data_IF_079145364025
#
_entry.id   IF_079145364025
#
_cell.length_a   1.000
_cell.length_b   1.000
_cell.length_c   1.000
_cell.angle_alpha   90.00
_cell.angle_beta   90.00
_cell.angle_gamma   90.00
#
_symmetry.space_group_name_H-M   'P 1'
#
loop_
_entity.id
_entity.type
_entity.pdbx_description
1 polymer ?
#
# COMPACT_ATOMS: atom_id res chain seq x y z
N UNK A 1 -26.76 2.87 9.09
CA UNK A 1 -25.13 4.15 8.62
C UNK A 1 -24.26 3.11 8.43
N UNK A 2 -23.46 2.77 9.00
CA UNK A 2 -22.69 1.63 8.79
C UNK A 2 -22.77 1.25 7.36
N UNK A 3 -23.96 0.54 6.60
CA UNK A 3 -23.97 -0.12 5.43
C UNK A 3 -23.67 0.97 4.42
N UNK A 4 -24.03 2.39 4.84
CA UNK A 4 -23.59 3.15 3.54
C UNK A 4 -22.64 3.75 3.52
N UNK A 5 -21.85 3.52 4.87
CA UNK A 5 -20.37 3.79 5.02
C UNK A 5 -19.67 2.53 3.86
N UNK A 6 -19.76 1.10 4.01
CA UNK A 6 -19.09 0.12 3.61
C UNK A 6 -19.96 -0.25 1.97
N UNK A 7 -20.48 0.67 1.66
CA UNK A 7 -21.37 0.56 0.48
C UNK A 7 -22.17 -0.65 0.31
N UNK A 8 -22.69 -1.42 0.82
CA UNK A 8 -23.40 -2.80 1.43
C UNK A 8 -22.15 -3.86 1.56
N UNK A 9 -21.22 -3.92 1.43
CA UNK A 9 -19.88 -4.68 1.69
C UNK A 9 -19.81 -4.90 3.03
N UNK A 10 -20.73 -5.83 4.05
CA UNK A 10 -20.57 -5.65 5.27
C UNK A 10 -19.91 -7.01 5.41
N UNK A 11 -18.94 -7.50 6.12
CA UNK A 11 -17.83 -8.78 6.26
C UNK A 11 -19.39 -9.37 6.89
N UNK A 12 -19.67 -10.81 6.15
CA UNK A 12 -20.99 -11.82 6.31
C UNK A 12 -20.40 -12.76 7.46
N UNK A 13 -19.02 -12.73 7.47
CA UNK A 13 -18.03 -13.76 8.75
C UNK A 13 -18.03 -12.56 9.71
N UNK A 14 -18.60 -13.03 11.56
CA UNK A 14 -18.14 -12.57 12.40
C UNK A 14 -16.60 -12.50 13.04
N UNK A 15 -16.03 -13.52 12.18
CA UNK A 15 -14.50 -13.63 12.96
C UNK A 15 -13.89 -12.69 11.91
N UNK A 16 -14.28 -12.72 10.63
CA UNK A 16 -13.46 -11.45 9.24
C UNK A 16 -13.81 -10.05 10.16
N UNK A 17 -15.07 -9.76 10.30
CA UNK A 17 -15.30 -8.63 10.88
C UNK A 17 -14.43 -8.71 12.44
N UNK A 18 -14.65 -9.09 12.80
CA UNK A 18 -13.82 -9.05 14.41
C UNK A 18 -12.41 -8.40 14.01
N UNK A 19 -11.40 -9.65 13.03
CA UNK A 19 -10.25 -9.16 12.87
C UNK A 19 -9.83 -7.61 12.11
N UNK A 20 -10.69 -7.49 11.38
CA UNK A 20 -11.01 -6.00 11.18
C UNK A 20 -11.38 -4.63 11.58
N UNK A 21 -11.83 -4.95 12.32
CA UNK A 21 -12.28 -4.14 13.64
C UNK A 21 -10.94 -3.79 14.66
N UNK A 22 -10.09 -5.30 14.79
CA UNK A 22 -9.02 -5.32 15.59
C UNK A 22 -8.02 -4.64 15.81
N UNK A 23 -8.19 -4.64 13.88
CA UNK A 23 -6.57 -4.21 12.86
C UNK A 23 -7.33 -2.74 13.22
N UNK A 24 -8.34 -2.17 12.91
CA UNK A 24 -8.59 -0.86 12.74
C UNK A 24 -8.89 0.12 14.28
N UNK A 25 -8.55 -0.28 15.30
CA UNK A 25 -8.55 -0.41 16.26
C UNK A 25 -6.65 -0.58 16.74
N UNK A 26 -6.60 -1.60 16.58
CA UNK A 26 -5.00 -1.54 16.74
C UNK A 26 -4.11 -0.23 16.15
N UNK A 27 -4.45 -0.26 14.66
CA UNK A 27 -3.97 0.94 14.50
C UNK A 27 -4.44 2.17 14.83
N UNK A 28 -5.47 2.57 15.32
CA UNK A 28 -6.44 3.61 15.98
C UNK A 28 -5.11 4.07 17.05
N UNK A 29 -5.10 2.78 18.07
CA UNK A 29 -4.33 2.90 19.32
C UNK A 29 -2.84 2.21 19.25
N UNK A 30 -1.93 2.28 18.25
CA UNK A 30 -0.81 1.86 18.07
C UNK A 30 0.08 2.55 19.15
N UNK A 31 -0.25 3.71 18.93
CA UNK A 31 0.83 4.72 19.52
C UNK A 31 1.08 4.76 21.03
N UNK A 32 -0.31 4.65 21.42
CA UNK A 32 -0.62 4.24 22.96
C UNK A 32 -0.34 2.82 23.72
N UNK A 33 -0.83 2.07 22.83
CA UNK A 33 -0.28 0.40 23.14
C UNK A 33 1.38 0.26 22.70
N UNK A 34 2.08 0.51 21.91
CA UNK A 34 2.90 0.29 21.68
C UNK A 34 4.01 1.71 21.66
N UNK A 35 4.16 2.31 22.35
CA UNK A 35 4.74 3.85 22.64
C UNK A 35 6.29 3.55 22.07
N UNK A 36 6.70 2.55 21.27
CA UNK A 36 8.15 2.75 20.58
C UNK A 36 8.35 3.06 19.49
N UNK A 37 9.31 3.63 19.39
CA UNK A 37 9.75 4.69 17.44
C UNK A 37 9.36 3.59 16.73
N UNK A 38 9.94 2.57 17.14
CA UNK A 38 9.87 1.12 15.38
C UNK A 38 8.40 0.52 15.62
N UNK A 39 8.00 0.50 16.63
CA UNK A 39 6.48 0.29 16.54
C UNK A 39 5.37 1.25 15.51
N UNK A 40 5.55 2.18 16.07
CA UNK A 40 5.02 3.83 15.73
C UNK A 40 5.18 3.69 14.21
N UNK A 41 6.42 3.15 13.68
CA UNK A 41 7.16 3.23 12.54
C UNK A 41 6.15 2.26 11.37
N UNK A 42 6.26 0.89 12.31
CA UNK A 42 5.55 -0.11 11.64
C UNK A 42 4.21 0.30 11.45
N UNK A 43 3.36 0.63 11.83
CA UNK A 43 1.94 1.25 12.10
C UNK A 43 1.86 2.27 11.11
N UNK A 44 2.74 3.21 10.47
CA UNK A 44 2.67 4.29 9.80
C UNK A 44 2.96 3.61 8.03
N UNK A 45 3.88 3.09 8.01
CA UNK A 45 3.79 2.09 7.08
C UNK A 45 3.17 1.31 6.31
N UNK A 46 2.20 0.36 7.78
CA UNK A 46 1.14 -0.42 7.46
C UNK A 46 0.13 0.74 6.65
N UNK A 47 -0.27 1.23 7.25
CA UNK A 47 -1.59 2.68 6.50
C UNK A 47 -1.27 3.31 5.29
N UNK A 48 -0.02 3.22 5.19
CA UNK A 48 0.43 3.79 3.82
C UNK A 48 0.03 2.46 2.51
N UNK A 49 1.01 1.28 2.94
CA UNK A 49 0.61 0.22 2.07
C UNK A 49 -0.58 -0.61 2.12
N UNK A 50 -1.42 -0.58 2.70
CA UNK A 50 -3.48 -0.60 3.04
C UNK A 50 -3.48 0.02 1.66
N UNK A 51 -3.20 1.20 1.81
CA UNK A 51 -4.16 2.32 0.62
C UNK A 51 -3.41 1.41 -1.02
N UNK A 52 -1.77 1.49 -0.47
CA UNK A 52 -0.85 1.16 -2.22
C UNK A 52 -1.67 0.00 -2.22
N UNK A 53 -1.43 -1.00 -1.63
CA UNK A 53 -1.86 -2.33 -2.15
C UNK A 53 -3.66 -2.49 -2.55
N UNK A 54 -4.15 -2.03 -1.76
CA UNK A 54 -5.82 -1.72 -1.97
C UNK A 54 -5.73 -1.07 -3.63
N UNK A 55 -5.02 0.02 -4.04
CA UNK A 55 -5.09 0.70 -4.93
C UNK A 55 -4.74 -1.11 -6.40
N UNK A 56 -3.47 -1.17 -5.88
CA UNK A 56 -3.31 -2.27 -6.91
C UNK A 56 -4.34 -3.31 -7.08
N UNK A 57 -4.63 -3.99 -5.80
CA UNK A 57 -5.80 -4.78 -6.11
C UNK A 57 -7.16 -4.67 -7.04
N UNK A 58 -7.40 -3.21 -6.97
CA UNK A 58 -8.20 -2.74 -8.51
C UNK A 58 -7.81 -3.34 -9.42
N UNK A 59 -6.56 -2.66 -9.75
CA UNK A 59 -6.00 -3.53 -10.97
C UNK A 59 -6.58 -5.01 -11.40
N UNK A 60 -5.57 -5.46 -10.39
CA UNK A 60 -5.00 -7.31 -10.17
C UNK A 60 -6.53 -7.97 -10.00
N UNK A 61 -6.76 -7.75 -8.67
CA UNK A 61 -7.88 -8.23 -8.25
C UNK A 61 -9.30 -8.07 -9.16
N UNK A 62 -9.63 -6.89 -9.60
CA UNK A 62 -10.64 -6.55 -10.22
C UNK A 62 -11.23 -6.17 -11.47
N UNK A 63 -9.75 -5.92 -12.19
CA UNK A 63 -9.79 -5.86 -13.45
C UNK A 63 -8.82 -7.21 -14.21
N UNK A 64 -8.40 -7.97 -13.65
CA UNK A 64 -7.73 -9.12 -13.96
C UNK A 64 -6.39 -8.72 -14.74
N UNK A 65 -4.95 -7.28 -14.42
CA UNK A 65 -4.25 -6.99 -15.11
C UNK A 65 -3.81 -6.54 -14.21
N UNK A 66 -1.77 -7.07 -14.40
CA UNK A 66 -1.00 -7.11 -13.74
C UNK A 66 -0.23 -5.64 -14.63
N UNK A 67 -0.21 -4.86 -13.66
CA UNK A 67 0.88 -3.19 -13.95
C UNK A 67 2.45 -3.49 -12.95
N UNK A 68 3.18 -3.35 -13.56
CA UNK A 68 4.30 -3.10 -12.58
C UNK A 68 4.59 -1.18 -12.67
N UNK A 69 3.77 -0.63 -13.36
CA UNK A 69 3.68 0.69 -13.20
C UNK A 69 3.35 1.59 -11.81
N UNK A 70 3.00 0.26 -10.94
CA UNK A 70 2.57 0.82 -9.76
C UNK A 70 3.57 1.70 -8.93
N UNK A 71 3.98 0.99 -8.41
CA UNK A 71 5.58 1.86 -7.71
C UNK A 71 6.16 3.12 -8.60
N UNK A 72 6.03 3.58 -10.03
CA UNK A 72 6.33 4.95 -10.14
C UNK A 72 5.47 5.58 -10.25
N UNK A 73 3.89 5.27 -10.15
CA UNK A 73 2.79 6.44 -9.70
C UNK A 73 2.73 6.77 -7.82
N UNK A 74 3.07 5.67 -7.48
CA UNK A 74 3.50 5.82 -5.62
C UNK A 74 4.77 6.66 -5.49
N UNK A 75 6.08 6.54 -6.29
CA UNK A 75 7.23 7.40 -6.33
C UNK A 75 6.77 8.61 -6.97
N UNK A 76 5.99 9.16 -7.71
CA UNK A 76 5.63 10.65 -8.06
C UNK A 76 4.66 11.01 -7.02
N UNK A 77 4.24 10.59 -5.96
CA UNK A 77 3.42 11.15 -5.46
C UNK A 77 4.66 11.31 -3.88
N UNK A 78 5.53 10.33 -3.74
CA UNK A 78 6.16 11.00 -2.63
C UNK A 78 7.34 12.14 -3.26
N UNK A 79 7.92 11.90 -4.50
CA UNK A 79 8.47 13.15 -4.94
C UNK A 79 7.72 14.50 -5.33
N UNK A 80 6.28 14.23 -5.32
CA UNK A 80 5.55 15.76 -5.61
C UNK A 80 5.81 16.35 -4.53
N UNK A 81 5.74 15.53 -3.18
CA UNK A 81 6.14 16.10 -1.74
C UNK A 81 7.14 16.69 -1.19
N UNK A 82 8.39 15.93 -1.59
CA UNK A 82 9.51 16.28 -1.55
C UNK A 82 9.98 17.53 -2.57
N UNK A 83 9.72 17.06 -3.59
CA UNK A 83 10.20 18.62 -4.28
C UNK A 83 9.43 19.62 -4.12
N UNK A 84 8.04 19.77 -4.02
CA UNK A 84 7.71 20.79 -3.39
C UNK A 84 7.99 21.69 -2.15
N UNK A 85 7.63 20.85 -1.35
CA UNK A 85 8.62 21.43 -0.19
C UNK A 85 10.21 21.50 0.46
N UNK A 86 10.81 21.28 -0.64
CA UNK A 86 12.30 21.53 -1.15
C UNK A 86 12.43 22.70 -1.35
N UNK A 87 11.49 23.82 -2.48
CA UNK A 87 11.68 24.48 -3.37
C UNK A 87 10.86 25.33 -2.57
N UNK A 88 9.37 25.25 -2.08
CA UNK A 88 8.70 26.39 -1.69
C UNK A 88 8.67 26.53 -0.31
N UNK A 89 9.24 25.62 0.40
CA UNK A 89 9.44 25.55 1.95
C UNK A 89 8.85 24.44 2.76
N UNK A 90 8.34 24.42 4.30
CA UNK A 90 7.87 23.63 4.68
C UNK A 90 6.61 24.30 5.23
N UNK A 91 5.59 24.55 3.98
CA UNK A 91 4.22 25.23 4.28
C UNK A 91 3.53 24.30 3.66
N UNK A 92 1.95 24.56 4.41
CA UNK A 92 0.67 23.49 3.28
C UNK A 92 0.17 23.87 2.39
N UNK A 93 0.58 25.35 1.78
CA UNK A 93 0.51 25.27 0.30
C UNK A 93 1.78 24.77 -0.46
N UNK A 94 2.76 24.35 0.17
CA UNK A 94 3.89 23.56 -0.99
C UNK A 94 2.94 22.31 -0.65
N UNK A 95 2.71 21.65 0.47
CA UNK A 95 2.01 20.67 0.53
C UNK A 95 0.80 20.02 -0.72
N UNK A 96 -0.35 20.80 -0.93
CA UNK A 96 -0.92 21.23 -1.63
C UNK A 96 -0.74 20.73 -3.34
N UNK A 97 0.24 21.97 -3.43
CA UNK A 97 0.96 21.94 -4.82
C UNK A 97 1.54 20.90 -5.06
N UNK A 98 2.06 19.72 -3.98
CA UNK A 98 2.90 18.44 -4.12
C UNK A 98 1.85 17.55 -4.60
N UNK A 99 1.24 17.70 -4.00
CA UNK A 99 -0.10 16.71 -3.99
C UNK A 99 -1.00 17.05 -5.28
N UNK A 100 -1.38 18.11 -5.52
CA UNK A 100 -1.82 18.73 -7.11
C UNK A 100 -0.88 18.41 -7.91
N UNK A 101 0.43 18.75 -8.05
CA UNK A 101 0.96 18.26 -9.27
C UNK A 101 1.48 16.91 -9.26
N UNK A 102 1.68 15.99 -8.17
CA UNK A 102 1.81 14.80 -8.76
C UNK A 102 0.58 13.90 -9.35
N UNK A 103 -0.61 14.49 -8.44
CA UNK A 103 -2.04 13.92 -8.80
C UNK A 103 -1.98 14.13 -10.68
N UNK A 104 -1.76 15.85 -10.98
CA UNK A 104 -1.63 15.90 -12.31
C UNK A 104 -0.74 14.90 -13.04
N UNK A 105 0.41 15.12 -12.60
CA UNK A 105 1.48 14.04 -13.57
C UNK A 105 0.91 12.65 -13.55
N UNK A 106 0.50 11.95 -12.42
CA UNK A 106 0.17 11.07 -12.59
C UNK A 106 -1.38 10.69 -13.34
N UNK A 107 -1.96 11.33 -13.38
CA UNK A 107 -3.15 11.12 -14.14
C UNK A 107 -2.62 11.00 -15.81
N UNK A 108 -1.68 11.83 -16.31
CA UNK A 108 -1.43 12.21 -17.67
C UNK A 108 -0.53 11.22 -17.80
N UNK A 109 0.62 10.57 -17.37
CA UNK A 109 1.46 9.16 -17.12
C UNK A 109 0.41 8.02 -17.45
N UNK A 110 -0.96 8.01 -16.28
CA UNK A 110 -1.64 6.65 -16.92
C UNK A 110 -2.46 6.85 -17.87
N UNK A 111 -3.02 8.00 -18.17
CA UNK A 111 -3.90 8.18 -19.49
C UNK A 111 -2.55 7.61 -20.96
N UNK A 112 -1.86 7.88 -20.82
CA UNK A 112 -0.90 8.31 -21.86
C UNK A 112 -0.73 5.94 -21.52
N UNK A 113 0.13 5.69 -20.92
CA UNK A 113 0.30 3.52 -20.26
C UNK A 113 -1.13 3.35 -20.17
N UNK A 114 -2.02 3.65 -19.80
CA UNK A 114 -3.45 3.09 -20.58
C UNK A 114 -4.40 2.84 -21.59
N UNK A 115 -4.00 4.25 -22.91
CA UNK A 115 -4.27 4.74 -23.79
C UNK A 115 -3.36 3.32 -24.70
N UNK A 116 -1.90 3.75 -24.78
CA UNK A 116 -1.08 2.96 -25.29
C UNK A 116 -1.13 1.51 -25.24
N UNK A 117 -1.07 0.75 -23.72
CA UNK A 117 -0.67 -0.77 -23.42
C UNK A 117 -1.60 -1.32 -23.05
N UNK A 118 -2.97 -0.88 -23.13
CA UNK A 118 -3.96 -1.70 -22.81
C UNK A 118 -4.66 -2.12 -24.30
N UNK A 119 -4.27 -2.06 -25.42
CA UNK A 119 -4.66 -2.57 -26.95
C UNK A 119 -4.22 -3.74 -26.81
N UNK A 120 -2.43 -4.40 -25.86
CA UNK A 120 -1.96 -5.30 -26.39
C UNK A 120 -2.23 -6.62 -25.58
N UNK A 121 -1.72 -7.67 -25.75
CA UNK A 121 -2.26 -8.94 -24.67
C UNK A 121 -1.60 -8.33 -23.12
N UNK A 122 -1.94 -9.07 -22.28
CA UNK A 122 -2.03 -8.97 -20.67
C UNK A 122 -0.46 -8.83 -20.75
N UNK A 123 0.57 -9.80 -21.08
CA UNK A 123 1.63 -10.36 -21.00
C UNK A 123 3.00 -9.10 -21.35
N UNK A 124 2.47 -8.43 -22.52
CA UNK A 124 2.95 -7.41 -23.27
C UNK A 124 2.73 -6.25 -22.30
N UNK A 125 1.59 -5.91 -21.99
CA UNK A 125 1.02 -4.72 -20.95
C UNK A 125 2.13 -5.14 -19.35
N UNK A 126 2.79 -6.13 -18.66
CA UNK A 126 2.92 -6.21 -17.77
C UNK A 126 4.39 -5.48 -17.87
N UNK A 127 5.27 -6.06 -19.15
CA UNK A 127 6.52 -5.44 -19.74
C UNK A 127 6.80 -4.48 -19.90
N UNK A 128 5.74 -3.86 -20.88
CA UNK A 128 5.79 -2.31 -21.09
C UNK A 128 5.72 -1.39 -19.62
N UNK A 129 4.93 -1.90 -18.98
CA UNK A 129 5.19 -1.08 -17.80
C UNK A 129 5.92 -1.16 -17.10
N UNK A 130 6.98 -2.59 -16.70
CA UNK A 130 8.49 -2.34 -15.79
C UNK A 130 9.34 -2.12 -16.60
N UNK A 131 9.34 -2.04 -18.03
CA UNK A 131 10.46 -0.83 -18.54
C UNK A 131 10.07 0.73 -18.23
N UNK A 132 8.41 0.78 -18.46
CA UNK A 132 8.17 2.62 -18.03
C UNK A 132 8.92 2.59 -16.36
N UNK A 133 8.49 1.77 -15.93
CA UNK A 133 8.59 2.05 -13.87
C UNK A 133 10.14 2.17 -13.96
N UNK A 134 11.19 0.98 -14.15
CA UNK A 134 12.90 0.95 -14.60
C UNK A 134 12.97 2.40 -15.22
N UNK A 135 12.51 2.82 -16.73
CA UNK A 135 12.91 4.05 -17.28
C UNK A 135 12.93 5.20 -16.08
N UNK A 136 11.67 5.36 -15.15
CA UNK A 136 11.53 6.22 -14.25
C UNK A 136 12.32 6.16 -13.09
N UNK A 137 12.69 5.34 -12.83
CA UNK A 137 13.49 5.22 -11.54
C UNK A 137 14.87 5.35 -11.72
N UNK A 138 15.45 4.83 -13.26
CA UNK A 138 16.90 5.68 -13.72
C UNK A 138 16.74 7.04 -14.02
N UNK A 139 15.33 7.38 -14.55
CA UNK A 139 15.18 9.06 -14.62
C UNK A 139 15.35 10.17 -13.38
N UNK A 140 15.00 9.31 -12.32
CA UNK A 140 14.50 9.70 -11.04
C UNK A 140 15.86 10.02 -10.27
N UNK A 141 16.85 8.89 -10.63
CA UNK A 141 18.70 8.73 -10.30
C UNK A 141 19.58 9.63 -11.06
N UNK A 142 19.26 10.02 -12.27
CA UNK A 142 19.93 10.88 -13.20
C UNK A 142 19.44 12.55 -12.86
N UNK A 143 18.36 12.58 -12.43
CA UNK A 143 18.02 13.94 -12.58
C UNK A 143 17.90 14.54 -11.14
N UNK A 144 19.56 14.40 -10.42
CA UNK A 144 19.99 15.31 -9.38
C UNK A 144 19.55 16.60 -9.08
N UNK A 145 19.55 17.78 -9.90
CA UNK A 145 18.32 19.07 -9.51
C UNK A 145 17.33 18.84 -9.04
N UNK A 146 16.86 18.16 -9.79
CA UNK A 146 15.02 18.20 -8.79
C UNK A 146 14.80 17.19 -8.16
N UNK A 147 15.46 15.70 -7.72
CA UNK A 147 15.42 14.76 -7.54
C UNK A 147 15.70 14.32 -6.06
N UNK A 148 17.32 15.10 -5.97
CA UNK A 148 18.65 14.76 -5.36
C UNK A 148 19.16 13.70 -5.79
N UNK A 149 18.86 12.97 -7.25
CA UNK A 149 19.70 11.33 -8.03
C UNK A 149 19.84 10.29 -6.78
N UNK A 150 20.51 9.94 -6.75
CA UNK A 150 20.62 8.35 -6.00
C UNK A 150 20.90 8.47 -4.50
N UNK A 151 21.04 9.74 -4.04
CA UNK A 151 21.08 10.46 -2.75
C UNK A 151 19.32 10.90 -1.90
N UNK A 152 18.71 10.57 -3.16
CA UNK A 152 17.33 11.43 -2.97
C UNK A 152 17.48 13.15 -2.33
N UNK A 153 16.04 13.18 -1.53
CA UNK A 153 15.42 14.42 -1.09
C UNK A 153 15.11 14.35 0.30
N UNK A 154 16.12 15.15 1.66
CA UNK A 154 15.66 15.35 2.77
C UNK A 154 15.06 16.83 2.98
N UNK A 155 13.96 16.54 3.53
CA UNK A 155 12.80 17.70 3.53
C UNK A 155 12.27 18.05 4.68
N UNK A 156 12.19 19.60 5.02
CA UNK A 156 10.97 19.32 6.01
C UNK A 156 9.60 20.06 5.69
N UNK A 157 8.64 19.46 6.83
CA UNK A 157 7.48 19.55 6.88
C UNK A 157 6.90 20.73 7.76
N UNK A 158 5.46 21.01 7.43
CA UNK A 158 4.86 22.07 8.13
C UNK A 158 5.21 21.57 9.64
N UNK A 159 5.38 22.93 10.09
CA UNK A 159 5.72 22.94 12.06
C UNK A 159 5.05 22.16 12.49
N UNK A 160 3.59 21.97 12.69
CA UNK A 160 2.76 21.53 13.20
C UNK A 160 3.00 19.64 13.05
N UNK A 161 3.28 19.10 12.13
CA UNK A 161 3.75 17.96 11.44
C UNK A 161 5.68 17.52 11.99
N UNK A 162 6.02 18.66 12.37
CA UNK A 162 7.86 18.58 13.03
C UNK A 162 7.09 17.01 14.17
N UNK A 163 8.80 16.66 14.48
CA UNK A 163 8.49 15.75 15.60
C UNK A 163 9.05 17.09 17.14
N UNK A 164 9.72 18.68 16.31
CA UNK A 164 10.11 19.59 17.68
C UNK A 164 8.89 20.13 17.91
N UNK A 165 7.40 19.66 17.13
CA UNK A 165 6.23 21.00 17.36
C UNK A 165 5.85 19.66 18.87
N UNK A 166 5.94 20.82 20.12
CA UNK A 166 5.06 20.03 21.28
C UNK A 166 3.92 20.67 22.11
N UNK A 167 2.60 20.51 21.39
CA UNK A 167 1.35 21.64 21.68
C UNK A 167 0.85 21.92 23.35
N UNK A 168 1.23 20.45 23.78
CA UNK A 168 1.42 20.17 25.34
C UNK A 168 2.71 19.57 26.30
N UNK A 169 2.91 20.58 26.97
CA UNK A 169 3.99 19.84 28.31
C UNK A 169 3.94 18.70 28.82
N UNK A 170 2.39 18.36 28.91
CA UNK A 170 2.39 16.66 30.12
C UNK A 170 2.23 15.59 28.51
N UNK A 171 2.62 14.71 29.26
CA UNK A 171 2.04 13.41 28.24
C UNK A 171 0.76 13.03 28.55
N UNK A 172 0.26 12.52 27.41
CA UNK A 172 -1.14 12.09 27.40
C UNK A 172 -1.35 10.39 27.71
N UNK A 173 -1.43 9.68 28.66
CA UNK A 173 -1.47 8.43 29.09
C UNK A 173 -0.15 8.11 28.73
N UNK A 174 0.98 8.46 29.30
CA UNK A 174 2.37 8.15 29.29
C UNK A 174 2.72 8.23 27.39
N UNK A 175 2.36 9.37 26.84
CA UNK A 175 2.84 9.53 24.95
C UNK A 175 3.31 10.88 24.94
N UNK A 176 3.82 11.92 24.79
CA UNK A 176 4.07 12.88 24.61
C UNK A 176 3.29 13.20 23.60
N UNK A 177 2.80 14.22 23.13
CA UNK A 177 1.48 14.38 21.73
C UNK A 177 2.43 15.64 20.79
N UNK A 178 3.24 14.97 20.21
CA UNK A 178 4.40 15.63 19.43
C UNK A 178 3.94 15.57 18.05
N UNK A 179 4.39 16.71 17.11
CA UNK A 179 4.05 16.46 15.44
C UNK A 179 4.17 15.27 14.84
N UNK A 180 4.58 14.42 14.98
CA UNK A 180 4.93 13.01 14.98
C UNK A 180 3.24 12.42 15.07
N UNK A 181 2.93 12.52 15.89
CA UNK A 181 1.69 12.15 16.48
C UNK A 181 0.89 12.75 16.15
N UNK A 182 0.75 14.06 15.60
CA UNK A 182 -0.35 14.04 14.58
C UNK A 182 0.36 13.86 13.28
N UNK A 183 1.06 13.63 12.82
CA UNK A 183 1.16 13.17 11.42
C UNK A 183 1.00 11.76 11.24
N UNK A 184 0.96 11.09 12.11
CA UNK A 184 0.40 10.07 12.17
C UNK A 184 -0.86 9.51 12.15
N UNK A 185 -1.89 10.23 12.84
CA UNK A 185 -3.47 10.62 12.66
C UNK A 185 -3.77 10.94 11.63
N UNK A 186 -3.23 11.83 10.91
CA UNK A 186 -3.83 12.28 9.54
C UNK A 186 -3.13 11.31 8.42
N UNK A 187 -2.22 10.88 8.72
CA UNK A 187 -1.98 9.08 8.11
C UNK A 187 -2.99 8.23 8.48
N UNK A 188 -3.50 8.12 9.03
CA UNK A 188 -4.51 7.16 9.50
C UNK A 188 -6.01 7.71 8.85
N UNK A 189 -6.45 8.81 9.36
CA UNK A 189 -7.65 9.59 8.66
C UNK A 189 -7.71 9.10 7.04
N UNK A 190 -6.40 9.59 6.60
CA UNK A 190 -6.22 9.61 5.30
C UNK A 190 -6.43 8.35 4.51
N UNK A 191 -5.73 7.30 5.51
CA UNK A 191 -5.60 5.83 5.33
C UNK A 191 -7.41 5.35 5.23
N UNK A 192 -7.90 5.54 6.31
CA UNK A 192 -9.55 5.22 5.60
C UNK A 192 -10.44 5.74 5.44
N UNK A 193 -10.17 7.10 4.97
CA UNK A 193 -10.77 7.66 3.61
C UNK A 193 -10.87 6.80 2.36
N UNK A 194 -9.68 6.99 2.13
CA UNK A 194 -9.02 6.41 0.69
C UNK A 194 -9.38 4.80 0.88
N UNK A 195 -9.64 4.49 1.81
CA UNK A 195 -10.11 2.60 1.76
C UNK A 195 -11.76 3.13 1.47
N UNK A 196 -12.36 3.56 2.07
CA UNK A 196 -13.54 3.74 2.38
C UNK A 196 -13.62 4.38 0.58
N UNK A 197 -12.83 5.09 0.30
CA UNK A 197 -13.14 5.17 -1.34
C UNK A 197 -13.12 4.21 -2.52
N UNK A 198 -12.29 3.63 -2.34
CA UNK A 198 -11.80 2.67 -2.67
C UNK A 198 -13.17 1.28 -2.90
N UNK A 199 -13.43 1.15 -1.18
CA UNK A 199 -14.28 0.46 -1.24
C UNK A 199 -15.94 0.71 -1.96
N UNK A 200 -16.25 2.23 -2.23
CA UNK A 200 -16.78 2.68 -3.06
C UNK A 200 -17.20 2.11 -4.24
N UNK A 201 -15.95 2.51 -4.97
CA UNK A 201 -15.74 2.38 -6.20
C UNK A 201 -15.92 0.86 -6.79
N UNK A 202 -15.25 -0.07 -5.80
CA UNK A 202 -15.35 -1.27 -6.30
C UNK A 202 -16.99 -1.90 -6.00
N UNK A 203 -17.67 -1.49 -5.24
CA UNK A 203 -18.78 -2.14 -4.88
C UNK A 203 -20.29 -0.99 -6.16
N UNK A 204 -19.65 -0.19 -6.56
CA UNK A 204 -20.21 0.41 -7.76
C UNK A 204 -20.88 -0.49 -8.72
N UNK A 205 -21.69 0.22 -9.78
CA UNK A 205 -21.54 -0.20 -10.75
C UNK A 205 -20.67 -0.26 -11.84
N UNK A 206 -19.67 0.55 -11.55
CA UNK A 206 -18.17 -0.03 -12.75
C UNK A 206 -17.32 -0.65 -11.71
N UNK A 207 -17.31 -1.15 -10.68
CA UNK A 207 -16.29 -2.55 -10.21
C UNK A 207 -17.28 -3.55 -10.25
N UNK A 208 -18.64 -3.79 -10.59
CA UNK A 208 -19.38 -4.81 -10.87
C UNK A 208 -18.96 -5.23 -12.62
N UNK A 209 -18.48 -4.34 -13.01
CA UNK A 209 -18.49 -4.03 -14.76
C UNK A 209 -16.78 -4.79 -15.08
N UNK A 210 -16.06 -4.30 -14.09
CA UNK A 210 -14.54 -4.27 -14.03
C UNK A 210 -14.86 -6.18 -13.79
N UNK A 211 -15.72 -6.68 -12.43
CA UNK A 211 -15.07 -8.21 -12.31
C UNK A 211 -15.66 -9.03 -13.23
N UNK A 212 -17.41 -8.44 -14.04
CA UNK A 212 -17.39 -8.81 -15.43
C UNK A 212 -16.67 -8.93 -16.49
N UNK A 213 -15.81 -8.08 -16.75
CA UNK A 213 -14.61 -8.06 -17.44
C UNK A 213 -13.70 -8.70 -17.22
N UNK A 214 -12.72 -8.68 -15.78
CA UNK A 214 -12.05 -10.04 -15.74
C UNK A 214 -12.50 -11.48 -15.72
N UNK A 215 -13.76 -11.53 -15.53
CA UNK A 215 -14.07 -13.51 -15.68
C UNK A 215 -14.17 -13.78 -17.49
N UNK A 216 -14.82 -12.70 -18.17
CA UNK A 216 -15.02 -12.91 -19.81
C UNK A 216 -14.95 -11.81 -20.07
N UNK A 217 -14.31 -11.05 -21.24
CA UNK A 217 -13.94 -10.39 -22.05
C UNK A 217 -14.88 -10.06 -22.48
N UNK A 218 -14.83 -10.98 -23.71
CA UNK A 218 -15.40 -11.17 -24.90
C UNK A 218 -17.45 -11.27 -24.48
N UNK A 219 -17.95 -12.07 -23.83
CA UNK A 219 -19.19 -11.77 -22.94
C UNK A 219 -19.48 -10.42 -22.88
N UNK A 220 -18.62 -9.82 -21.68
CA UNK A 220 -18.29 -8.31 -21.29
C UNK A 220 -18.72 -7.47 -22.92
N UNK A 221 -18.02 -7.29 -24.07
CA UNK A 221 -18.32 -6.73 -25.08
C UNK A 221 -19.01 -6.66 -25.87
N UNK A 222 -19.43 -8.51 -25.84
CA UNK A 222 -20.83 -8.61 -26.86
C UNK A 222 -22.49 -8.10 -25.84
N UNK A 223 -22.01 -8.18 -24.52
CA UNK A 223 -23.31 -6.82 -23.54
C UNK A 223 -23.13 -5.35 -24.61
N UNK A 224 -22.04 -5.07 -25.14
CA UNK A 224 -21.91 -3.98 -25.28
C UNK A 224 -21.11 -2.91 -24.49
N UNK A 225 -20.32 -3.33 -23.44
CA UNK A 225 -19.47 -2.77 -22.62
C UNK A 225 -17.86 -2.54 -23.28
N UNK A 226 -18.03 -1.02 -23.52
CA UNK A 226 -16.12 -0.42 -24.14
C UNK A 226 -15.27 -1.36 -22.95
N UNK A 227 -14.66 -2.09 -22.97
CA UNK A 227 -13.58 -2.55 -22.09
C UNK A 227 -12.23 -2.07 -22.11
N UNK A 228 -11.86 -1.24 -23.15
CA UNK A 228 -10.44 -0.30 -23.08
C UNK A 228 -10.99 0.79 -22.47
N UNK A 229 -12.15 1.54 -21.87
CA UNK A 229 -12.92 2.42 -21.54
C UNK A 229 -12.52 1.97 -19.87
N UNK A 230 -13.45 0.84 -19.22
CA UNK A 230 -13.09 0.36 -18.26
C UNK A 230 -11.75 0.10 -17.62
N UNK A 231 -10.90 -0.33 -18.22
CA UNK A 231 -9.48 -0.64 -17.97
C UNK A 231 -8.80 0.36 -17.94
N UNK A 232 -8.48 1.01 -19.19
CA UNK A 232 -8.22 3.09 -18.87
C UNK A 232 -8.84 3.78 -16.91
N UNK A 233 -10.24 4.01 -17.02
CA UNK A 233 -10.83 4.09 -16.02
C UNK A 233 -9.98 4.00 -14.81
N UNK A 234 -10.14 2.61 -14.39
CA UNK A 234 -9.27 1.41 -13.54
C UNK A 234 -7.88 2.04 -13.81
N UNK A 235 -6.96 1.75 -13.99
CA UNK A 235 -5.75 1.92 -14.15
C UNK A 235 -5.45 3.49 -13.90
N UNK A 236 -6.01 4.50 -14.17
CA UNK A 236 -6.23 5.57 -13.73
C UNK A 236 -6.57 5.90 -12.28
N UNK A 237 -7.47 5.57 -12.18
CA UNK A 237 -7.83 5.53 -10.34
C UNK A 237 -7.04 5.05 -9.58
N UNK A 238 -6.42 3.42 -10.00
CA UNK A 238 -5.54 2.71 -8.96
C UNK A 238 -4.18 3.58 -8.88
N UNK A 239 -3.41 4.26 -10.40
CA UNK A 239 -2.89 5.49 -9.97
C UNK A 239 -2.53 6.57 -8.86
N UNK A 240 -4.15 7.02 -9.41
CA UNK A 240 -4.75 8.08 -8.33
C UNK A 240 -4.01 7.98 -6.94
N UNK A 241 -4.51 6.96 -6.30
CA UNK A 241 -4.83 6.49 -5.02
C UNK A 241 -3.06 6.03 -5.00
N UNK A 242 -2.28 5.39 -5.63
CA UNK A 242 -0.97 4.51 -5.26
C UNK A 242 0.05 6.24 -5.32
N UNK A 243 -0.31 7.35 -5.79
CA UNK A 243 0.25 8.73 -5.52
C UNK A 243 -0.68 8.84 -4.72
N UNK A 244 -1.05 8.94 -4.02
CA UNK A 244 -1.87 9.43 -2.71
C UNK A 244 -0.88 8.33 -1.68
N UNK A 245 -1.01 7.20 -2.01
CA UNK A 245 -0.04 6.86 -0.93
C UNK A 245 1.12 7.33 -0.48
N UNK A 246 1.50 7.51 -1.60
CA UNK A 246 3.23 7.78 -2.27
C UNK A 246 3.64 9.31 -1.74
N UNK A 247 2.55 10.61 -1.29
CA UNK A 247 2.44 11.71 -0.50
C UNK A 247 1.89 11.16 0.55
N UNK A 248 1.57 10.06 1.33
CA UNK A 248 2.10 9.77 2.64
C UNK A 248 3.30 8.90 3.10
N UNK A 249 3.89 8.22 2.48
CA UNK A 249 4.91 8.01 2.64
C UNK A 249 5.89 9.08 2.90
N UNK A 250 5.73 9.86 2.19
CA UNK A 250 6.89 10.94 2.01
C UNK A 250 6.77 11.98 3.18
N UNK A 251 5.14 12.10 3.72
CA UNK A 251 5.33 12.85 4.99
C UNK A 251 5.63 12.08 5.96
N UNK A 252 5.30 11.01 6.54
CA UNK A 252 5.71 10.30 7.57
C UNK A 252 7.63 9.74 7.43
N UNK A 253 8.47 9.89 6.22
CA UNK A 253 9.83 9.53 6.29
C UNK A 253 10.16 11.02 6.26
N UNK A 254 10.21 11.98 5.47
CA UNK A 254 10.33 13.54 5.44
C UNK A 254 11.69 13.33 4.60
N UNK A 255 12.02 12.25 3.91
CA UNK A 255 13.09 11.83 2.92
C UNK A 255 12.51 10.82 2.10
N UNK A 256 13.07 11.19 0.52
CA UNK A 256 12.44 10.24 -0.60
C UNK A 256 13.53 10.31 -1.58
N UNK A 257 13.70 8.78 -2.10
CA UNK A 257 14.90 8.56 -2.62
C UNK A 257 14.47 7.16 -3.52
N UNK A 258 15.54 7.60 -4.82
CA UNK A 258 14.76 6.23 -6.17
C UNK A 258 14.40 5.13 -5.35
N UNK A 259 15.10 5.08 -4.36
CA UNK A 259 15.03 3.25 -3.09
C UNK A 259 13.76 3.07 -2.60
N UNK A 260 13.56 4.35 -2.02
CA UNK A 260 12.81 4.32 -0.99
C UNK A 260 11.20 3.96 -1.60
N UNK A 261 11.17 4.57 -2.64
CA UNK A 261 9.71 4.70 -3.60
C UNK A 261 9.44 4.34 -4.91
N UNK A 262 10.41 4.09 -5.76
CA UNK A 262 10.47 3.74 -7.23
C UNK A 262 10.88 1.91 -7.12
N UNK A 263 11.42 1.13 -6.12
CA UNK A 263 11.81 -0.06 -6.28
C UNK A 263 11.05 -1.07 -6.56
N UNK A 264 11.70 -1.61 -7.38
CA UNK A 264 11.08 -2.97 -7.92
C UNK A 264 10.79 -4.16 -6.52
N UNK A 265 11.52 -3.95 -5.75
CA UNK A 265 11.18 -4.57 -3.90
C UNK A 265 9.70 -3.89 -3.18
N UNK A 266 9.14 -2.91 -3.47
CA UNK A 266 8.14 -2.59 -3.60
C UNK A 266 6.67 -3.09 -3.74
N UNK A 267 6.97 -3.59 -5.12
CA UNK A 267 6.46 -3.89 -6.46
C UNK A 267 6.19 -5.34 -5.42
N UNK A 268 7.23 -6.47 -5.78
CA UNK A 268 7.19 -7.66 -5.16
C UNK A 268 6.50 -7.33 -3.64
N UNK A 269 6.69 -6.70 -2.59
CA UNK A 269 5.81 -6.43 -1.41
C UNK A 269 4.25 -6.37 -1.94
N UNK A 270 3.82 -5.45 -2.73
CA UNK A 270 2.49 -5.12 -3.09
C UNK A 270 2.22 -6.63 -3.52
N UNK A 271 2.53 -7.28 -4.48
CA UNK A 271 2.34 -8.51 -5.01
C UNK A 271 2.12 -9.57 -4.32
N UNK A 272 2.93 -9.55 -2.96
CA UNK A 272 3.01 -10.60 -2.16
C UNK A 272 1.56 -10.24 -1.08
N UNK A 273 1.64 -9.31 -1.07
CA UNK A 273 0.17 -8.99 0.45
C UNK A 273 -1.03 -8.82 -0.10
N UNK A 274 -1.02 -8.56 -1.67
CA UNK A 274 -2.27 -9.19 -2.75
C UNK A 274 -2.76 -10.66 -2.44
N UNK A 275 -1.83 -11.49 -2.68
CA UNK A 275 -1.79 -12.76 -2.58
C UNK A 275 -1.76 -13.11 -1.16
N UNK A 276 -1.70 -12.71 -0.15
CA UNK A 276 -1.78 -13.63 1.00
C UNK A 276 -3.10 -13.00 1.67
N UNK A 277 -3.48 -11.73 1.86
CA UNK A 277 -4.31 -11.17 2.18
C UNK A 277 -5.56 -11.54 0.99
N UNK A 278 -5.67 -11.95 -0.05
CA UNK A 278 -6.83 -12.62 -1.18
C UNK A 278 -6.97 -11.35 -1.98
N UNK A 279 -6.71 -11.72 -3.18
CA UNK A 279 -7.11 -11.19 -4.72
C UNK A 279 -8.56 -10.60 -4.77
N UNK A 280 -8.66 -9.67 -5.04
CA UNK A 280 -10.17 -9.01 -5.53
C UNK A 280 -10.68 -8.50 -4.50
N UNK A 281 -10.15 -8.06 -2.69
CA UNK A 281 -10.99 -8.04 -1.85
C UNK A 281 -10.09 -6.83 -1.33
N UNK A 282 -10.83 -5.60 -1.25
CA UNK A 282 -10.04 -4.59 -0.10
C UNK A 282 -9.90 -4.75 0.97
N UNK A 283 -10.82 -5.82 1.83
CA UNK A 283 -10.45 -6.45 3.11
C UNK A 283 -9.02 -6.89 3.16
N UNK A 284 -8.44 -7.44 2.41
CA UNK A 284 -7.35 -8.60 1.47
C UNK A 284 -6.39 -7.48 1.37
N UNK A 285 -6.13 -6.89 0.74
CA UNK A 285 -5.31 -5.79 0.78
C UNK A 285 -4.58 -5.26 2.48
N UNK A 286 -5.80 -4.95 3.27
CA UNK A 286 -5.89 -4.70 4.76
C UNK A 286 -4.94 -5.17 5.83
N UNK A 287 -5.63 -6.84 5.42
CA UNK A 287 -5.34 -8.08 6.33
C UNK A 287 -3.65 -8.28 6.00
N UNK A 288 -3.64 -8.59 4.55
CA UNK A 288 -2.65 -9.26 3.81
C UNK A 288 -1.13 -7.90 4.40
N UNK A 289 -1.10 -6.32 4.23
CA UNK A 289 -0.70 -5.13 4.69
C UNK A 289 -0.32 -5.78 6.29
N UNK A 290 -0.80 -5.59 7.15
CA UNK A 290 -0.91 -5.93 8.08
C UNK A 290 0.23 -7.09 8.72
N UNK A 291 -0.09 -8.29 7.79
CA UNK A 291 0.54 -9.71 8.32
C UNK A 291 1.97 -9.40 7.94
N UNK A 292 2.15 -9.10 6.77
CA UNK A 292 3.21 -8.74 6.05
C UNK A 292 4.55 -7.73 6.51
N UNK A 293 4.06 -6.82 6.81
CA UNK A 293 4.70 -5.47 7.32
C UNK A 293 5.08 -6.06 8.30
N UNK A 294 3.95 -6.61 9.67
CA UNK A 294 4.26 -6.95 11.11
C UNK A 294 5.24 -7.79 10.66
N UNK A 295 5.37 -8.84 10.18
CA UNK A 295 6.13 -10.40 9.69
C UNK A 295 7.79 -9.58 9.25
N UNK A 296 7.90 -9.10 8.06
CA UNK A 296 8.63 -7.81 7.76
C UNK A 296 9.57 -7.27 8.81
N UNK A 297 8.93 -6.66 9.34
CA UNK A 297 9.31 -5.64 10.55
C UNK A 297 9.95 -6.66 11.67
N UNK A 298 9.32 -7.71 12.49
CA UNK A 298 9.89 -8.43 13.67
C UNK A 298 10.24 -9.60 13.40
N UNK A 299 10.63 -10.46 12.04
CA UNK A 299 10.77 -11.42 12.26
C UNK A 299 12.45 -11.63 12.09
N UNK A 300 13.33 -11.11 11.84
CA UNK A 300 14.84 -10.48 12.24
C UNK A 300 14.74 -10.74 13.97
N UNK A 301 14.56 -9.72 14.44
CA UNK A 301 14.11 -9.77 16.42
C UNK A 301 14.00 -11.57 16.84
N UNK A 302 13.02 -12.12 16.48
CA UNK A 302 12.78 -13.61 16.57
C UNK A 302 13.31 -14.65 15.97
N UNK A 303 13.91 -14.02 14.85
CA UNK A 303 15.20 -14.97 14.34
C UNK A 303 16.23 -14.86 15.52
N UNK A 304 16.59 -13.77 16.15
CA UNK A 304 18.17 -13.94 16.30
C UNK A 304 17.48 -14.09 17.85
N UNK A 305 16.22 -14.24 18.79
CA UNK A 305 15.97 -14.79 19.79
C UNK A 305 15.90 -16.16 19.45
N UNK A 306 15.50 -16.48 18.46
CA UNK A 306 15.44 -17.75 18.27
C UNK A 306 17.55 -18.83 17.79
N UNK A 307 17.89 -18.02 17.87
CA UNK A 307 18.90 -18.09 17.31
C UNK A 307 20.14 -18.32 18.42
N UNK A 308 20.44 -17.32 19.75
CA UNK A 308 20.59 -17.27 20.97
C UNK A 308 19.88 -18.94 21.47
N UNK A 309 18.91 -18.92 21.40
CA UNK A 309 17.98 -19.81 22.19
C UNK A 309 18.59 -21.70 21.50
N UNK A 310 19.39 -21.33 20.21
CA UNK A 310 19.07 -22.82 19.55
C UNK A 310 20.88 -22.58 19.49
N UNK A 311 22.04 -21.99 20.22
CA UNK A 311 23.32 -21.85 20.67
C UNK A 311 23.91 -23.25 20.97
N UNK A 312 23.66 -23.93 21.53
CA UNK A 312 23.74 -25.53 21.51
C UNK A 312 23.61 -25.95 20.56
N UNK A 313 23.08 -25.59 19.69
CA UNK A 313 22.86 -26.68 18.15
C UNK A 313 23.26 -25.83 16.85
N UNK A 314 24.82 -25.55 16.45
CA UNK A 314 25.25 -24.81 15.42
C UNK A 314 24.64 -24.84 14.07
N UNK A 315 24.08 -25.95 13.58
CA UNK A 315 23.52 -25.45 12.63
C UNK A 315 21.86 -25.44 12.71
N UNK A 316 21.47 -25.32 13.71
CA UNK A 316 19.89 -24.78 13.73
C UNK A 316 20.28 -23.35 13.84
N UNK A 317 21.25 -23.00 14.74
CA UNK A 317 21.25 -21.44 15.02
C UNK A 317 21.85 -20.64 13.99
N UNK A 318 22.80 -21.26 13.26
CA UNK A 318 22.90 -20.94 11.63
C UNK A 318 21.46 -20.71 11.21
N UNK A 319 21.12 -21.93 10.94
CA UNK A 319 19.73 -21.94 10.01
C UNK A 319 18.63 -20.60 10.56
N UNK A 320 18.50 -20.52 12.23
CA UNK A 320 18.09 -19.20 12.46
C UNK A 320 18.55 -17.84 12.17
N UNK A 321 19.53 -17.74 12.14
CA UNK A 321 20.58 -16.49 11.61
C UNK A 321 19.38 -15.40 10.92
N UNK A 322 19.41 -14.23 12.13
CA UNK A 322 18.55 -12.71 11.32
C UNK A 322 19.22 -12.66 10.26
N UNK A 323 20.07 -12.96 9.28
CA UNK A 323 20.88 -12.59 8.00
C UNK A 323 19.56 -13.46 7.01
N UNK A 324 19.83 -14.29 7.11
CA UNK A 324 18.64 -15.63 6.96
C UNK A 324 17.13 -14.96 6.65
N UNK A 325 16.55 -13.82 7.32
CA UNK A 325 14.96 -13.70 7.05
C UNK A 325 14.58 -13.31 6.04
N UNK A 326 14.65 -13.19 4.80
CA UNK A 326 14.64 -12.99 3.55
C UNK A 326 13.92 -14.74 3.17
N UNK A 327 14.86 -15.42 3.61
CA UNK A 327 15.10 -16.97 3.45
C UNK A 327 13.38 -17.78 4.17
N UNK A 328 13.21 -17.07 5.49
CA UNK A 328 11.83 -17.40 6.57
C UNK A 328 10.92 -16.81 5.77
N UNK A 329 10.87 -15.39 5.34
CA UNK A 329 9.87 -14.85 4.47
C UNK A 329 9.67 -15.11 2.94
N UNK A 330 9.97 -15.77 2.43
CA UNK A 330 9.72 -16.61 1.66
C UNK A 330 8.96 -18.06 1.91
N UNK A 331 9.50 -18.73 2.81
CA UNK A 331 9.01 -19.61 3.14
C UNK A 331 7.98 -19.67 4.10
N UNK A 332 7.61 -18.70 4.44
CA UNK A 332 5.91 -17.87 5.56
C UNK A 332 5.37 -17.73 4.04
N UNK A 333 5.83 -17.03 3.33
CA UNK A 333 4.87 -16.64 2.03
C UNK A 333 4.47 -18.03 1.39
N UNK A 334 5.20 -18.80 0.68
CA UNK A 334 5.21 -20.49 0.08
C UNK A 334 4.29 -21.26 1.11
N UNK A 335 3.77 -21.20 2.17
CA UNK A 335 3.58 -21.94 3.24
C UNK A 335 1.56 -21.30 3.14
N UNK A 336 1.85 -19.71 3.23
CA UNK A 336 0.83 -19.10 3.07
C UNK A 336 0.00 -19.14 1.93
N UNK A 337 0.92 -18.84 0.78
CA UNK A 337 -0.57 -19.65 -0.64
C UNK A 337 -0.79 -20.73 -0.52
N UNK A 338 0.03 -21.99 0.09
CA UNK A 338 -0.16 -23.49 0.36
C UNK A 338 -1.52 -23.18 0.70
N UNK A 339 -1.71 -23.06 1.94
CA UNK A 339 -2.67 -23.33 2.94
C UNK A 339 -4.22 -22.28 2.92
N UNK A 340 -3.53 -20.94 2.16
CA UNK A 340 -4.65 -20.63 1.85
C UNK A 340 -4.51 -19.77 0.26
N UNK A 341 -5.10 -20.71 -0.90
CA UNK A 341 -5.05 -20.68 -2.02
C UNK A 341 -5.77 -19.59 -2.43
N UNK A 342 -6.78 -19.02 -1.94
CA UNK A 342 -8.05 -18.32 -2.12
C UNK A 342 -7.24 -16.52 -1.43
N UNK A 343 -6.58 -16.89 -0.79
CA UNK A 343 -5.64 -15.62 0.37
C UNK A 343 -6.78 -16.25 2.14
N UNK A 344 -6.38 -15.17 2.40
CA UNK A 344 -6.60 -15.43 4.16
C UNK A 344 -8.32 -15.10 3.92
N UNK A 345 -8.64 -14.19 3.70
CA UNK A 345 -10.19 -12.98 3.43
C UNK A 345 -10.80 -14.24 2.58
N UNK A 346 -10.37 -14.60 1.70
CA UNK A 346 -11.15 -15.45 0.75
C UNK A 346 -11.33 -16.70 1.24
N UNK A 347 -10.81 -17.61 2.28
CA UNK A 347 -10.77 -18.73 3.08
C UNK A 347 -12.24 -18.12 3.95
N UNK A 348 -11.65 -17.37 5.04
CA UNK A 348 -12.78 -16.77 6.00
C UNK A 348 -13.99 -16.48 5.35
N UNK A 349 -14.29 -15.86 4.26
CA UNK A 349 -15.41 -15.81 3.08
C UNK A 349 -16.18 -17.14 3.04
N UNK A 350 -15.34 -17.83 2.47
CA UNK A 350 -15.87 -19.83 2.26
C UNK A 350 -16.27 -20.20 3.20
N UNK A 351 -15.43 -20.03 4.68
CA UNK A 351 -15.97 -20.99 5.90
C UNK A 351 -17.67 -20.07 6.12
N UNK A 352 -17.77 -18.91 6.09
CA UNK A 352 -19.08 -17.90 7.00
C UNK A 352 -19.93 -18.88 5.85
N UNK A 353 -19.83 -18.93 4.67
CA UNK A 353 -20.90 -19.41 3.58
C UNK A 353 -21.13 -21.08 3.70
N UNK A 354 -20.53 -22.00 4.52
CA UNK A 354 -20.84 -23.37 4.74
C UNK A 354 -21.14 -23.22 6.30
N UNK A 355 -21.71 -22.42 7.24
CA UNK A 355 -22.22 -22.86 8.23
C UNK A 355 -24.05 -22.78 7.91
N UNK A 356 -24.45 -23.92 7.94
CA UNK A 356 -25.72 -23.55 7.69
C UNK A 356 -26.53 -23.21 9.29
N UNK A 357 -27.26 -21.81 8.98
CA UNK A 357 -28.06 -21.40 10.14
C UNK A 357 -29.05 -22.33 10.48
#
# INVERSE_FOLDING_TARGET
MLNRLLSGDYPRSKVLAAILLAVLLGLALAPFLFPGVKALNVAAKVLVFVVLVASFDLLLGYTGIVSFAHTMFFGIGAYGIAVATTRMGPTWSALLVGVGGALLLSLLLSLAVGLFSLRVRAIFFAMITLAVAAAFQTLASQLSDITGGEDGLTFKVPEVLSPSFEPFDDPFLGVAIDGRLICYYLLFVAAVVLVLALLRIVNSPFGRVLQAIRENEFRAEAIGYRVVVYRTTSSVLSALFATLAGCMLALWLRYNGPDTSLSFEIMMDCLLIVVIGGMGTIYGSAIGAVLFLVAQSYLQDLLRVGSEAAAGWPWLAALLSPDRWLLWLGVLFVLSVYYFPTGVVGRLRAAAAHRPG
#
